data_IF_776735123495
#
_entry.id   IF_776735123495
#
_cell.length_a   1.000
_cell.length_b   1.000
_cell.length_c   1.000
_cell.angle_alpha   90.00
_cell.angle_beta   90.00
_cell.angle_gamma   90.00
#
_symmetry.space_group_name_H-M   'P 1'
#
loop_
_entity.id
_entity.type
_entity.pdbx_description
1 polymer ?
#
# COMPACT_ATOMS: atom_id res chain seq x y z
N UNK A 1 -23.67 -39.06 -43.77
CA UNK A 1 -22.11 -38.81 -44.30
C UNK A 1 -22.07 -37.29 -45.14
N UNK A 2 -22.19 -36.52 -43.66
CA UNK A 2 -22.49 -34.98 -44.09
C UNK A 2 -20.49 -34.15 -43.81
N UNK A 3 -20.01 -33.54 -44.56
CA UNK A 3 -18.68 -33.29 -44.36
C UNK A 3 -18.59 -31.82 -43.61
N UNK A 4 -17.98 -31.29 -42.12
CA UNK A 4 -18.20 -30.43 -41.99
C UNK A 4 -16.80 -29.39 -42.59
N UNK A 5 -17.30 -28.44 -43.23
CA UNK A 5 -16.48 -27.72 -44.13
C UNK A 5 -15.71 -26.51 -42.82
N UNK A 6 -14.44 -27.04 -42.74
CA UNK A 6 -13.73 -25.78 -41.96
C UNK A 6 -13.74 -24.57 -42.22
N UNK A 7 -14.19 -23.48 -42.21
CA UNK A 7 -13.80 -22.05 -42.52
C UNK A 7 -12.30 -21.33 -42.02
N UNK A 8 -11.34 -21.29 -42.60
CA UNK A 8 -10.17 -21.15 -41.94
C UNK A 8 -10.49 -19.15 -42.30
N UNK A 9 -10.42 -18.66 -41.11
CA UNK A 9 -10.01 -17.21 -41.35
C UNK A 9 -8.86 -16.71 -41.72
N UNK A 10 -8.93 -15.27 -42.71
CA UNK A 10 -7.71 -14.84 -42.65
C UNK A 10 -6.55 -14.43 -41.64
N UNK A 11 -5.52 -14.94 -41.89
CA UNK A 11 -4.55 -14.29 -41.10
C UNK A 11 -4.43 -12.79 -41.02
N UNK A 12 -4.51 -12.20 -39.93
CA UNK A 12 -4.82 -10.47 -40.53
C UNK A 12 -2.92 -10.18 -40.08
N UNK A 13 -2.25 -9.85 -41.21
CA UNK A 13 -0.89 -8.85 -41.51
C UNK A 13 -0.85 -8.31 -40.06
N UNK A 14 -0.22 -8.72 -39.15
CA UNK A 14 0.36 -7.42 -38.02
C UNK A 14 1.66 -6.72 -39.22
N UNK A 15 1.36 -5.63 -39.49
CA UNK A 15 2.24 -4.94 -39.80
C UNK A 15 3.76 -5.18 -38.42
N UNK A 16 5.05 -5.01 -39.68
CA UNK A 16 6.38 -5.00 -38.58
C UNK A 16 6.26 -3.61 -38.21
N UNK A 17 7.45 -3.80 -36.97
CA UNK A 17 7.63 -2.73 -36.12
C UNK A 17 8.62 -1.62 -36.70
N UNK A 18 9.12 -1.38 -38.26
CA UNK A 18 9.94 -0.80 -38.16
C UNK A 18 9.34 -0.40 -39.67
N UNK A 19 8.16 -0.10 -39.96
CA UNK A 19 8.03 0.83 -41.58
C UNK A 19 7.67 2.02 -41.07
N UNK A 20 8.68 3.21 -41.62
CA UNK A 20 9.02 4.40 -42.25
C UNK A 20 7.69 4.68 -43.05
N UNK A 21 6.64 6.13 -42.69
CA UNK A 21 6.04 6.56 -43.41
C UNK A 21 6.78 7.13 -45.10
N UNK A 22 6.10 7.88 -45.92
CA UNK A 22 6.80 8.13 -47.26
C UNK A 22 7.51 9.25 -46.77
N UNK A 23 7.37 10.03 -45.54
CA UNK A 23 8.52 11.30 -45.08
C UNK A 23 9.45 10.67 -44.05
N UNK A 24 9.91 9.35 -44.28
CA UNK A 24 11.33 8.84 -43.23
C UNK A 24 10.49 9.15 -41.61
N UNK A 25 9.70 9.66 -41.44
CA UNK A 25 9.64 9.33 -40.16
C UNK A 25 8.91 7.96 -39.30
N UNK A 26 9.23 7.08 -37.66
CA UNK A 26 8.97 6.14 -37.49
C UNK A 26 7.58 6.45 -37.07
N UNK A 27 6.58 6.05 -37.96
CA UNK A 27 5.61 6.03 -37.54
C UNK A 27 5.22 4.43 -36.41
N UNK A 28 5.20 5.44 -35.30
CA UNK A 28 5.25 5.03 -33.89
C UNK A 28 5.91 5.68 -32.93
N UNK A 29 5.82 6.92 -33.09
CA UNK A 29 6.33 7.75 -31.77
C UNK A 29 5.33 7.50 -30.50
N UNK A 30 5.26 6.69 -29.87
CA UNK A 30 4.14 6.23 -28.59
C UNK A 30 4.24 8.16 -27.61
N UNK A 31 2.80 8.27 -28.32
CA UNK A 31 2.44 9.84 -27.74
C UNK A 31 3.19 9.22 -26.20
N UNK A 32 4.00 10.44 -25.44
CA UNK A 32 4.38 10.36 -23.81
C UNK A 32 3.44 10.12 -23.05
N UNK A 33 3.38 8.82 -22.41
CA UNK A 33 2.38 8.41 -21.34
C UNK A 33 2.49 9.56 -20.49
N UNK A 34 1.41 10.04 -19.88
CA UNK A 34 1.68 10.95 -18.83
C UNK A 34 2.30 10.49 -17.80
N UNK A 35 2.60 11.33 -16.75
CA UNK A 35 3.03 10.90 -15.38
C UNK A 35 2.37 10.05 -14.30
N UNK A 36 1.42 10.23 -14.84
CA UNK A 36 0.11 8.65 -14.13
C UNK A 36 0.55 7.69 -14.71
N UNK A 37 0.61 7.29 -15.30
CA UNK A 37 1.19 6.34 -16.38
C UNK A 37 2.58 5.22 -16.08
N UNK A 38 3.34 5.90 -16.06
CA UNK A 38 5.06 5.90 -15.93
C UNK A 38 5.06 4.98 -14.25
N UNK A 39 4.23 5.65 -13.60
CA UNK A 39 4.11 4.85 -11.79
C UNK A 39 4.36 3.60 -11.32
N UNK A 40 3.23 2.71 -12.01
CA UNK A 40 2.52 1.46 -12.15
C UNK A 40 3.53 0.13 -12.78
N UNK A 41 4.64 0.50 -14.08
CA UNK A 41 4.68 -0.38 -14.72
C UNK A 41 5.93 -1.17 -14.12
N UNK A 42 6.86 -0.72 -13.12
CA UNK A 42 8.20 -1.50 -12.92
C UNK A 42 8.20 -1.31 -11.20
N UNK A 43 7.48 -0.71 -10.73
CA UNK A 43 8.54 -0.83 -9.07
C UNK A 43 7.26 -1.52 -7.98
N UNK A 44 7.74 -2.06 -7.49
CA UNK A 44 7.59 -2.75 -6.30
C UNK A 44 6.57 -2.15 -5.29
N UNK A 45 6.65 -0.78 -5.38
CA UNK A 45 5.93 -0.23 -4.29
C UNK A 45 5.60 1.24 -4.51
N UNK A 46 5.19 2.12 -4.51
CA UNK A 46 4.78 3.44 -5.12
C UNK A 46 6.25 4.35 -4.38
N UNK A 47 7.00 5.16 -5.45
CA UNK A 47 7.92 5.66 -4.63
C UNK A 47 7.77 7.32 -5.08
N UNK A 48 6.63 7.72 -5.47
CA UNK A 48 6.47 9.14 -5.68
C UNK A 48 6.33 10.40 -4.51
N UNK A 49 5.87 11.39 -4.49
CA UNK A 49 5.25 12.42 -3.75
C UNK A 49 4.14 11.49 -3.15
N UNK A 50 4.36 11.12 -1.32
CA UNK A 50 3.26 10.86 -1.17
C UNK A 50 2.17 12.06 -0.54
N UNK A 51 2.61 13.15 -0.70
CA UNK A 51 1.61 13.86 0.20
C UNK A 51 0.78 14.46 -1.00
N UNK A 52 0.55 13.83 -2.19
CA UNK A 52 0.04 14.01 -3.02
C UNK A 52 -0.99 13.04 -2.91
N UNK A 53 -1.01 11.76 -2.43
CA UNK A 53 -1.75 10.80 -2.23
C UNK A 53 -2.95 11.47 -1.03
N UNK A 54 -2.12 11.94 0.24
CA UNK A 54 -3.18 12.37 0.89
C UNK A 54 -3.80 14.03 0.66
N UNK A 55 -3.23 14.41 -0.11
CA UNK A 55 -4.19 15.71 -0.99
C UNK A 55 -5.22 15.12 -2.24
N UNK A 56 -5.28 13.67 -2.40
CA UNK A 56 -6.16 13.29 -3.29
C UNK A 56 -7.02 12.47 -3.16
N UNK A 57 -7.30 12.28 -1.62
CA UNK A 57 -7.82 11.50 -0.23
C UNK A 57 -8.35 12.73 0.35
N UNK A 58 -7.84 13.95 0.27
CA UNK A 58 -8.98 15.18 1.32
C UNK A 58 -8.54 14.53 2.35
N UNK A 59 -7.79 13.90 2.86
CA UNK A 59 -7.54 13.71 4.38
C UNK A 59 -5.74 13.25 4.78
N UNK A 60 -5.61 13.25 5.79
CA UNK A 60 -4.30 12.63 6.49
C UNK A 60 -4.10 11.52 6.57
N UNK A 61 -3.75 10.26 5.28
CA UNK A 61 -2.87 8.93 5.77
C UNK A 61 -1.71 8.83 6.54
N UNK A 62 -1.10 9.78 6.85
CA UNK A 62 -0.10 9.38 8.03
C UNK A 62 1.00 8.74 6.88
N UNK A 63 1.90 9.22 6.37
CA UNK A 63 2.34 8.86 5.01
C UNK A 63 4.12 8.99 5.53
N UNK A 64 4.17 10.18 6.30
CA UNK A 64 5.68 10.49 6.46
C UNK A 64 6.03 10.36 7.86
N UNK A 65 5.16 10.09 8.71
CA UNK A 65 5.86 10.04 9.97
C UNK A 65 5.70 11.43 10.89
N UNK A 66 6.62 12.26 11.43
CA UNK A 66 6.88 13.06 12.28
C UNK A 66 5.82 14.08 11.58
N UNK A 67 6.66 14.52 10.06
CA UNK A 67 5.83 15.54 9.26
C UNK A 67 4.48 15.73 9.25
N UNK A 68 3.90 14.35 9.48
CA UNK A 68 2.79 14.44 9.18
C UNK A 68 1.65 14.98 10.00
N UNK A 69 2.44 15.12 12.02
CA UNK A 69 1.44 15.66 12.83
C UNK A 69 2.12 17.42 12.83
N UNK A 70 2.81 17.33 12.07
CA UNK A 70 3.48 18.96 12.13
C UNK A 70 2.25 20.14 11.30
N UNK A 71 2.45 21.41 11.50
CA UNK A 71 1.86 22.27 10.90
C UNK A 71 2.57 22.30 9.32
N UNK A 72 3.56 21.61 9.05
CA UNK A 72 4.23 21.83 7.86
C UNK A 72 3.89 20.78 7.07
N UNK A 73 2.39 20.04 7.21
CA UNK A 73 2.09 19.07 6.56
C UNK A 73 1.26 19.96 5.18
N UNK A 74 1.56 19.30 3.98
CA UNK A 74 1.47 20.05 3.16
C UNK A 74 -0.34 20.29 2.35
N UNK A 75 -1.03 19.06 3.32
CA UNK A 75 -2.10 18.99 3.48
C UNK A 75 -2.99 20.05 3.88
N UNK A 76 -2.31 20.56 4.85
CA UNK A 76 -3.07 22.13 5.99
C UNK A 76 -2.83 23.31 5.15
N UNK A 77 -1.33 22.95 4.23
CA UNK A 77 -1.12 24.35 3.59
C UNK A 77 -1.92 24.34 1.88
N UNK A 78 -2.53 22.96 1.44
CA UNK A 78 -2.59 23.03 0.26
C UNK A 78 -4.31 22.02 0.07
N UNK A 79 -5.06 22.20 1.11
CA UNK A 79 -6.19 21.22 0.74
C UNK A 79 -7.14 20.96 -0.35
N UNK A 80 -6.30 20.96 -1.73
CA UNK A 80 -6.78 20.50 -2.58
C UNK A 80 -5.82 19.34 -3.38
N UNK A 81 -6.72 18.66 -4.60
CA UNK A 81 -6.28 17.63 -5.32
C UNK A 81 -5.05 18.49 -5.82
N UNK A 82 -4.06 16.84 -6.55
CA UNK A 82 -2.56 17.90 -7.19
C UNK A 82 -2.92 17.51 -8.54
N UNK A 83 -2.78 18.12 -9.09
CA UNK A 83 -2.78 18.66 -10.58
C UNK A 83 -2.96 20.13 -10.70
N UNK A 84 -3.39 20.33 -12.15
CA UNK A 84 -3.80 21.87 -13.06
C UNK A 84 -4.89 22.13 -12.34
N UNK A 85 -6.07 21.28 -12.71
CA UNK A 85 -7.76 21.44 -12.10
C UNK A 85 -8.02 21.04 -10.36
N UNK A 86 -6.61 20.98 -10.09
CA UNK A 86 -6.92 20.57 -8.52
C UNK A 86 -7.58 21.37 -7.89
N UNK A 87 -7.51 23.16 -8.44
CA UNK A 87 -8.97 23.95 -7.52
C UNK A 87 -9.89 24.31 -7.94
N UNK A 88 -10.22 23.61 -9.12
CA UNK A 88 -11.48 23.72 -9.96
C UNK A 88 -12.14 22.80 -8.66
N UNK A 89 -13.93 23.34 -9.28
CA UNK A 89 -15.13 22.95 -8.62
C UNK A 89 -14.97 21.13 -8.93
N UNK A 90 -14.97 20.34 -7.31
CA UNK A 90 -14.99 18.99 -7.48
C UNK A 90 -16.14 18.55 -7.69
N UNK A 91 -16.70 17.55 -8.99
CA UNK A 91 -17.35 17.09 -9.19
C UNK A 91 -18.04 16.09 -7.82
N UNK A 92 -19.38 15.62 -7.11
CA UNK A 92 -19.78 15.09 -6.55
C UNK A 92 -19.51 13.11 -6.50
N UNK A 93 -18.45 13.17 -5.88
CA UNK A 93 -18.25 11.42 -5.92
C UNK A 93 -19.40 10.54 -5.22
N UNK A 94 -20.34 9.61 -6.18
CA UNK A 94 -20.85 9.00 -5.86
C UNK A 94 -20.95 7.86 -6.54
N UNK A 95 -21.66 6.25 -5.85
CA UNK A 95 -21.80 5.37 -6.10
C UNK A 95 -20.60 4.54 -6.62
N UNK A 96 -19.96 4.44 -7.65
CA UNK A 96 -18.48 3.34 -8.56
C UNK A 96 -17.08 3.98 -7.46
N UNK A 97 -17.32 5.79 -7.54
CA UNK A 97 -16.36 6.69 -7.45
C UNK A 97 -16.46 6.70 -6.01
N UNK A 98 -17.04 6.59 -4.99
CA UNK A 98 -16.87 6.11 -3.69
C UNK A 98 -16.20 4.60 -3.46
N UNK A 99 -16.41 3.58 -3.37
CA UNK A 99 -16.12 2.25 -3.43
C UNK A 99 -14.97 2.71 -3.76
N UNK A 100 -14.25 3.27 -5.31
CA UNK A 100 -13.21 3.17 -5.75
C UNK A 100 -12.23 3.77 -4.50
N UNK A 101 -12.72 5.19 -4.14
CA UNK A 101 -11.74 6.25 -3.70
C UNK A 101 -11.60 5.43 -2.26
N UNK A 102 -12.51 4.80 -1.63
CA UNK A 102 -12.03 3.95 -0.09
C UNK A 102 -11.34 2.76 -0.67
N UNK A 103 -11.28 2.27 -1.67
CA UNK A 103 -10.21 1.17 -1.94
C UNK A 103 -8.64 2.00 -1.90
N UNK A 104 -9.00 2.96 -3.00
CA UNK A 104 -7.48 3.52 -3.14
C UNK A 104 -7.05 3.90 -2.16
N UNK A 105 -7.58 4.54 -0.68
CA UNK A 105 -7.29 5.35 0.40
C UNK A 105 -6.80 4.03 1.16
N UNK A 106 -7.18 2.83 1.60
CA UNK A 106 -6.93 1.64 2.04
C UNK A 106 -5.79 1.26 2.09
N UNK A 107 -5.64 0.80 0.43
CA UNK A 107 -4.37 0.53 -0.57
C UNK A 107 -3.32 1.07 -0.31
N UNK A 108 -3.85 2.77 0.19
CA UNK A 108 -2.36 4.05 0.16
C UNK A 108 -1.83 3.86 1.12
N UNK A 109 -2.58 3.42 1.99
CA UNK A 109 -2.57 3.86 3.97
C UNK A 109 -1.35 2.88 4.24
N UNK A 110 -1.60 1.34 3.82
CA UNK A 110 -1.11 0.34 3.42
C UNK A 110 0.28 0.11 2.74
N UNK A 111 0.11 0.83 1.52
CA UNK A 111 1.34 0.66 0.65
C UNK A 111 1.39 -0.10 -0.06
N UNK A 112 0.28 -0.89 -0.29
CA UNK A 112 0.24 -2.04 -1.47
C UNK A 112 0.32 -1.57 -2.33
N UNK A 113 0.47 -2.87 -3.59
CA UNK A 113 -0.17 -2.67 -5.07
C UNK A 113 -1.34 -3.45 -5.07
N UNK A 114 -1.83 -2.78 -6.33
CA UNK A 114 -3.33 -3.18 -6.68
C UNK A 114 -3.38 -5.07 -6.91
N UNK A 115 -2.54 -5.50 -7.34
CA UNK A 115 -2.26 -7.19 -7.65
C UNK A 115 -2.93 -7.72 -6.24
N UNK A 116 -1.60 -7.26 -5.16
CA UNK A 116 -1.16 -7.52 -4.06
C UNK A 116 -2.76 -7.02 -2.94
N UNK A 117 -3.29 -5.89 -3.02
CA UNK A 117 -4.59 -5.96 -2.42
C UNK A 117 -5.64 -6.85 -3.29
N UNK A 118 -5.69 -7.10 -4.04
CA UNK A 118 -7.15 -7.60 -5.02
C UNK A 118 -6.72 -9.21 -4.13
N UNK A 119 -5.27 -10.17 -4.33
CA UNK A 119 -5.13 -10.97 -3.62
C UNK A 119 -5.34 -11.63 -2.19
N UNK A 120 -5.19 -10.13 -1.65
CA UNK A 120 -5.64 -10.32 -0.14
C UNK A 120 -7.03 -10.28 -0.21
N UNK A 121 -8.08 -9.22 -0.65
CA UNK A 121 -9.70 -9.96 -0.94
C UNK A 121 -9.91 -10.92 -1.07
N UNK A 122 -9.37 -11.94 -2.15
CA UNK A 122 -9.74 -13.21 -2.99
C UNK A 122 -9.57 -13.84 -1.64
N UNK A 123 -8.25 -14.03 -0.61
CA UNK A 123 -8.45 -14.35 0.43
C UNK A 123 -9.10 -14.39 1.62
N UNK A 124 -9.16 -13.12 1.42
CA UNK A 124 -10.04 -12.88 2.73
C UNK A 124 -11.67 -13.28 2.59
N UNK A 125 -12.03 -13.71 1.20
CA UNK A 125 -13.53 -13.41 1.11
C UNK A 125 -13.63 -15.45 0.46
N UNK A 126 -12.28 -15.83 0.57
CA UNK A 126 -12.44 -17.77 1.04
C UNK A 126 -12.68 -18.02 2.45
N UNK A 127 -12.77 -17.06 3.20
CA UNK A 127 -12.44 -17.45 4.31
C UNK A 127 -14.09 -17.21 5.51
N UNK A 128 -14.50 -17.99 5.92
CA UNK A 128 -15.45 -17.79 7.04
C UNK A 128 -15.45 -17.11 7.92
N UNK A 129 -16.55 -15.90 7.63
CA UNK A 129 -16.53 -14.67 8.58
C UNK A 129 -16.71 -13.36 8.01
N UNK A 130 -16.36 -12.01 8.35
CA UNK A 130 -17.13 -10.87 7.85
C UNK A 130 -15.76 -10.60 7.03
N UNK A 131 -15.80 -10.35 5.50
CA UNK A 131 -14.79 -9.90 4.60
C UNK A 131 -13.95 -9.33 4.51
N UNK A 132 -14.85 -8.23 4.70
CA UNK A 132 -14.42 -6.76 5.36
C UNK A 132 -13.07 -6.80 6.25
N UNK A 133 -13.06 -7.17 7.54
CA UNK A 133 -12.43 -7.38 8.77
C UNK A 133 -11.30 -8.46 8.34
N UNK A 134 -11.85 -9.36 7.78
CA UNK A 134 -10.42 -10.16 7.74
C UNK A 134 -9.66 -10.37 6.61
N UNK A 135 -10.60 -9.08 5.38
CA UNK A 135 -9.35 -7.84 4.94
C UNK A 135 -8.32 -7.14 5.55
N UNK A 136 -8.87 -6.20 6.42
CA UNK A 136 -8.05 -5.36 7.36
C UNK A 136 -7.39 -6.29 8.24
N UNK A 137 -8.01 -7.88 8.74
CA UNK A 137 -6.78 -7.97 9.67
C UNK A 137 -5.74 -9.16 8.79
N UNK A 138 -5.64 -8.98 7.34
CA UNK A 138 -4.78 -9.32 6.95
C UNK A 138 -3.72 -8.41 6.56
N UNK A 139 -4.33 -6.96 6.40
CA UNK A 139 -3.75 -6.32 6.27
C UNK A 139 -2.46 -5.40 7.31
N UNK A 140 -3.07 -5.85 8.27
CA UNK A 140 -2.60 -5.21 9.98
C UNK A 140 -1.62 -6.07 10.34
N UNK A 141 -1.32 -7.71 9.63
CA UNK A 141 -0.88 -8.35 10.12
C UNK A 141 0.56 -8.73 9.16
N UNK A 142 0.71 -7.63 8.60
CA UNK A 142 1.81 -7.75 7.26
C UNK A 142 2.97 -7.46 8.45
N UNK A 143 4.46 -7.52 8.54
CA UNK A 143 5.89 -7.28 8.80
C UNK A 143 5.82 -6.22 8.76
N UNK A 144 5.71 -5.02 7.50
CA UNK A 144 5.96 -4.08 7.60
C UNK A 144 4.86 -3.09 8.35
N UNK A 145 3.65 -3.19 8.11
CA UNK A 145 2.76 -2.82 9.35
C UNK A 145 2.79 -3.11 10.53
N UNK A 146 3.15 -4.17 10.96
CA UNK A 146 3.54 -4.43 11.96
C UNK A 146 4.94 -4.17 13.10
N UNK A 147 5.82 -4.08 12.15
CA UNK A 147 7.41 -3.18 12.46
C UNK A 147 6.96 -1.32 12.77
N UNK A 148 5.82 -1.09 12.00
CA UNK A 148 5.48 0.22 12.22
C UNK A 148 4.54 0.30 13.28
N UNK A 149 3.51 -0.51 13.71
CA UNK A 149 2.79 -0.70 15.04
C UNK A 149 3.47 -0.79 16.34
N UNK A 150 4.46 -1.39 16.25
CA UNK A 150 5.26 -1.84 17.39
C UNK A 150 6.23 -0.78 17.60
N UNK A 151 6.09 0.81 16.73
CA UNK A 151 6.95 1.96 16.92
C UNK A 151 8.42 1.74 16.39
N UNK A 152 8.94 0.75 16.12
CA UNK A 152 9.98 0.36 15.67
C UNK A 152 10.16 1.27 13.99
N UNK A 153 9.68 1.98 13.53
CA UNK A 153 9.47 2.82 12.70
C UNK A 153 8.66 3.92 12.77
N UNK A 154 9.08 5.39 12.12
CA UNK A 154 8.24 6.18 11.86
C UNK A 154 7.28 6.37 10.89
N UNK A 155 7.66 5.39 10.17
CA UNK A 155 6.63 5.44 8.93
C UNK A 155 6.18 4.04 8.20
N UNK A 156 5.21 3.44 7.64
CA UNK A 156 5.42 2.31 6.96
C UNK A 156 6.15 2.50 5.87
N UNK A 157 6.64 3.21 5.34
CA UNK A 157 7.56 3.05 4.38
C UNK A 157 8.97 2.93 5.37
N UNK A 158 9.22 3.45 6.59
CA UNK A 158 10.61 3.34 6.96
C UNK A 158 10.32 1.76 7.11
N UNK A 159 9.53 1.67 7.69
CA UNK A 159 9.46 -0.16 7.90
C UNK A 159 9.75 -0.92 7.00
N UNK A 160 9.12 -0.93 6.16
CA UNK A 160 9.11 -1.53 4.75
C UNK A 160 10.61 -1.47 5.00
N UNK A 161 10.73 -0.56 4.48
CA UNK A 161 12.59 -0.57 4.39
C UNK A 161 13.75 -1.16 5.12
N UNK A 162 13.35 -1.22 6.40
CA UNK A 162 14.05 -1.67 7.48
C UNK A 162 13.63 -3.84 6.96
N UNK A 163 12.61 -3.85 6.97
CA UNK A 163 12.25 -5.22 6.81
C UNK A 163 13.27 -5.75 5.35
N UNK A 164 12.95 -4.75 4.25
CA UNK A 164 13.66 -5.27 3.09
C UNK A 164 15.14 -5.22 3.17
N UNK A 165 16.06 -4.39 4.15
CA UNK A 165 17.08 -4.53 4.34
C UNK A 165 17.77 -5.06 4.98
N UNK A 166 16.75 -6.13 5.78
CA UNK A 166 17.45 -7.57 6.44
C UNK A 166 17.36 -7.03 7.95
N UNK A 167 16.94 -6.01 8.71
CA UNK A 167 17.00 -5.48 9.74
C UNK A 167 16.11 -5.71 10.70
N UNK A 168 14.76 -6.74 10.22
CA UNK A 168 14.02 -7.34 11.25
C UNK A 168 14.40 -8.50 11.40
N UNK A 169 14.09 -9.26 12.19
CA UNK A 169 14.11 -10.81 12.38
C UNK A 169 12.45 -11.35 13.10
N UNK A 170 11.81 -12.55 13.15
CA UNK A 170 10.97 -13.08 13.30
C UNK A 170 11.55 -14.55 14.29
N UNK A 171 11.08 -14.47 15.50
CA UNK A 171 11.68 -15.79 16.34
C UNK A 171 12.99 -16.14 16.07
N UNK A 172 13.89 -14.92 16.18
CA UNK A 172 15.45 -14.78 15.88
C UNK A 172 15.55 -14.88 14.58
N UNK A 173 14.87 -15.14 13.80
CA UNK A 173 15.14 -15.29 12.20
C UNK A 173 14.67 -14.58 11.24
N UNK A 174 16.57 -13.48 10.09
CA UNK A 174 16.33 -12.92 9.37
C UNK A 174 14.83 -13.13 8.74
N UNK A 175 13.91 -12.18 8.57
CA UNK A 175 12.92 -11.92 7.32
C UNK A 175 13.13 -10.61 6.68
N UNK A 176 13.17 -10.83 5.37
CA UNK A 176 12.68 -9.38 4.42
C UNK A 176 12.19 -9.31 3.46
N UNK A 177 11.08 -9.81 3.94
CA UNK A 177 9.50 -10.11 3.12
C UNK A 177 8.61 -9.36 3.65
N UNK A 178 8.24 -8.47 3.11
CA UNK A 178 7.52 -7.37 4.11
C UNK A 178 6.02 -7.31 4.19
N UNK A 179 5.65 -8.71 2.60
CA UNK A 179 4.48 -9.13 3.00
C UNK A 179 3.91 -10.51 4.06
N UNK A 180 5.07 -10.68 4.56
CA UNK A 180 5.12 -11.77 5.64
C UNK A 180 3.74 -11.49 6.75
N UNK A 181 3.32 -12.42 6.94
CA UNK A 181 2.02 -12.47 7.84
C UNK A 181 2.51 -13.15 9.15
N UNK A 182 2.20 -12.03 9.94
CA UNK A 182 2.91 -12.35 11.37
C UNK A 182 1.50 -12.98 12.51
N UNK A 183 1.66 -14.32 12.83
CA UNK A 183 0.97 -14.81 13.72
C UNK A 183 0.65 -14.56 15.11
N UNK A 184 -0.40 -15.01 16.10
CA UNK A 184 -0.29 -15.09 17.46
C UNK A 184 0.64 -15.22 18.24
N UNK A 185 1.43 -14.96 19.18
CA UNK A 185 3.01 -15.76 19.26
C UNK A 185 3.97 -15.33 19.12
N UNK A 186 4.21 -14.61 17.74
CA UNK A 186 5.07 -14.56 17.00
C UNK A 186 6.16 -13.10 17.58
N UNK A 187 7.62 -13.29 17.91
CA UNK A 187 8.36 -12.26 17.96
C UNK A 187 8.14 -11.73 17.17
N UNK A 188 8.40 -10.03 17.31
CA UNK A 188 9.55 -8.91 16.27
C UNK A 188 10.44 -8.47 16.87
N UNK A 189 11.52 -8.43 16.35
CA UNK A 189 12.89 -7.75 17.10
C UNK A 189 13.65 -6.99 15.97
N UNK A 190 14.04 -6.06 16.42
CA UNK A 190 15.42 -5.37 15.21
C UNK A 190 17.13 -6.27 15.94
N UNK A 191 17.37 -6.62 14.94
CA UNK A 191 18.82 -7.05 14.71
C UNK A 191 19.65 -6.37 15.38
N UNK A 192 20.34 -7.03 16.23
CA UNK A 192 21.49 -6.40 17.53
C UNK A 192 22.37 -5.38 16.76
N UNK A 193 22.88 -5.74 15.40
CA UNK A 193 23.87 -4.53 14.93
C UNK A 193 23.11 -3.53 14.47
N UNK A 194 21.36 -3.67 13.93
CA UNK A 194 20.49 -2.94 13.70
C UNK A 194 19.83 -1.50 14.84
N UNK A 195 20.21 -2.18 15.54
CA UNK A 195 19.44 -1.12 16.91
C UNK A 195 20.48 -0.28 17.42
N UNK A 196 22.10 -0.23 16.56
CA UNK A 196 23.02 0.60 17.23
C UNK A 196 23.21 1.73 16.17
N UNK A 197 21.85 1.68 15.12
CA UNK A 197 22.51 2.80 14.12
C UNK A 197 21.58 4.40 14.57
N UNK A 198 22.17 4.81 13.91
CA UNK A 198 21.99 6.07 14.87
C UNK A 198 20.11 6.88 14.35
N UNK A 199 19.98 6.36 12.96
CA UNK A 199 18.70 6.69 12.60
C UNK A 199 17.47 5.87 13.56
N UNK A 200 18.14 4.80 14.86
CA UNK A 200 16.82 4.09 15.30
C UNK A 200 17.02 4.76 16.90
N UNK A 201 17.99 5.78 17.13
CA UNK A 201 17.64 6.85 18.09
C UNK A 201 16.53 7.88 18.50
N UNK A 202 16.46 8.39 16.64
CA UNK A 202 15.73 9.32 16.69
C UNK A 202 13.89 8.87 16.44
N UNK A 203 14.01 7.04 16.17
CA UNK A 203 13.02 6.69 16.01
C UNK A 203 12.54 6.40 17.07
N UNK A 204 13.31 6.09 18.39
CA UNK A 204 12.89 5.73 19.69
C UNK A 204 12.06 7.44 20.03
N UNK A 205 12.78 8.57 19.90
CA UNK A 205 12.52 9.81 20.50
C UNK A 205 10.78 10.05 19.90
N UNK A 206 10.96 9.96 18.41
CA UNK A 206 9.88 10.13 17.70
C UNK A 206 8.56 9.42 17.86
N UNK A 207 8.94 8.11 18.35
CA UNK A 207 7.66 7.17 18.62
C UNK A 207 7.35 6.56 20.59
N UNK A 208 8.00 7.14 21.04
CA UNK A 208 7.83 7.34 22.56
C UNK A 208 6.37 7.46 22.77
N UNK A 209 5.88 8.42 23.09
CA UNK A 209 4.57 8.97 22.93
C UNK A 209 3.58 8.44 22.00
N UNK A 210 3.75 7.41 21.04
CA UNK A 210 2.74 6.38 20.39
C UNK A 210 1.94 5.67 21.06
N UNK A 211 0.45 5.34 21.23
CA UNK A 211 -0.24 4.47 21.95
C UNK A 211 0.21 2.64 20.97
N UNK A 212 0.80 1.90 21.66
CA UNK A 212 0.56 0.52 21.07
C UNK A 212 -0.46 -0.16 20.88
N UNK A 213 -0.77 -0.77 20.06
CA UNK A 213 -2.22 -1.70 19.39
C UNK A 213 -2.55 -2.63 20.84
N UNK A 214 -3.91 -2.36 20.99
CA UNK A 214 -3.91 -3.72 22.10
C UNK A 214 -3.91 -4.92 22.11
N UNK A 215 -3.45 -5.59 20.69
CA UNK A 215 -3.03 -6.85 19.68
C UNK A 215 -1.60 -7.34 19.83
N UNK A 216 -0.92 -6.39 20.61
CA UNK A 216 0.66 -6.28 20.63
C UNK A 216 1.21 -5.77 22.22
N UNK A 217 2.41 -6.77 22.29
CA UNK A 217 3.43 -6.06 23.13
C UNK A 217 4.52 -5.63 22.78
N UNK A 218 4.74 -4.50 23.64
CA UNK A 218 6.29 -3.88 23.01
C UNK A 218 7.04 -3.54 24.23
N UNK A 219 8.40 -4.08 23.74
CA UNK A 219 9.56 -3.74 24.69
C UNK A 219 10.59 -2.55 23.75
N UNK A 220 10.13 -1.25 24.37
CA UNK A 220 10.91 -0.54 23.12
C UNK A 220 12.36 -0.34 23.86
N UNK A 221 12.69 -0.77 24.99
CA UNK A 221 14.42 -0.92 25.18
C UNK A 221 15.31 -1.93 24.24
N UNK A 222 14.85 -2.77 23.79
CA UNK A 222 15.14 -3.94 23.35
C UNK A 222 14.65 -3.79 21.78
N UNK A 223 14.51 -3.10 21.52
CA UNK A 223 13.17 -3.21 20.10
C UNK A 223 12.65 -4.25 19.69
N UNK A 224 12.29 -4.69 21.00
CA UNK A 224 11.56 -6.21 20.14
C UNK A 224 9.70 -5.66 20.87
N UNK A 225 9.27 -6.69 20.00
CA UNK A 225 7.43 -6.94 20.32
C UNK A 225 6.93 -8.40 20.01
N UNK A 226 5.52 -8.31 20.54
CA UNK A 226 4.81 -9.82 20.55
C UNK A 226 3.65 -9.52 19.94
N UNK A 227 3.08 -10.51 19.07
CA UNK A 227 1.98 -10.21 18.60
C UNK A 227 1.17 -11.41 19.84
N UNK A 228 0.23 -10.72 20.36
CA UNK A 228 -0.61 -11.43 21.70
C UNK A 228 -1.71 -12.10 20.70
N UNK A 229 -2.45 -10.88 20.52
CA UNK A 229 -3.88 -11.47 19.53
C UNK A 229 -3.61 -11.39 18.07
N UNK A 230 -4.97 -11.58 17.44
CA UNK A 230 -5.50 -11.33 16.15
C UNK A 230 -5.85 -10.01 16.17
N UNK A 231 -5.62 -8.84 15.58
CA UNK A 231 -6.30 -7.37 15.15
C UNK A 231 -7.86 -7.55 15.22
N UNK A 232 -8.75 -7.00 15.41
CA UNK A 232 -10.02 -7.04 15.54
C UNK A 232 -10.58 -5.74 15.26
N UNK A 233 -11.48 -5.58 14.39
CA UNK A 233 -12.24 -4.57 13.77
C UNK A 233 -11.67 -3.03 14.36
N UNK A 234 -12.21 -3.00 16.10
CA UNK A 234 -11.66 -2.30 16.95
C UNK A 234 -10.49 -1.93 16.95
N UNK A 235 -9.50 -2.80 16.72
CA UNK A 235 -8.26 -2.21 17.12
C UNK A 235 -7.59 -1.27 16.15
N UNK A 236 -8.23 -1.42 14.86
CA UNK A 236 -7.85 -0.44 13.77
C UNK A 236 -8.62 1.08 13.75
N UNK A 237 -7.79 1.93 14.33
CA UNK A 237 -8.64 3.11 14.83
C UNK A 237 -8.32 3.98 13.15
N UNK A 238 -8.50 3.57 12.32
CA UNK A 238 -8.52 4.17 10.86
C UNK A 238 -10.00 4.42 9.88
N UNK A 239 -9.70 5.47 9.22
CA UNK A 239 -11.18 5.72 8.45
C UNK A 239 -11.17 5.23 7.76
N UNK A 240 -11.84 4.32 7.88
CA UNK A 240 -11.57 3.27 6.45
C UNK A 240 -13.19 2.32 6.74
N UNK A 241 -13.89 2.88 5.41
CA UNK A 241 -14.87 1.58 5.34
C UNK A 241 -14.96 0.84 4.73
N UNK A 242 -14.91 -0.60 4.89
CA UNK A 242 -14.63 -1.92 4.33
C UNK A 242 -15.47 -2.05 3.74
N UNK A 243 -17.14 -2.29 3.61
CA UNK A 243 -18.30 -2.40 2.90
C UNK A 243 -18.42 -1.96 1.87
N UNK A 244 -17.76 -0.65 1.41
CA UNK A 244 -17.68 -0.23 0.49
C UNK A 244 -16.40 -0.82 -0.64
N UNK A 245 -15.67 -0.87 -0.29
CA UNK A 245 -14.20 -1.98 -0.76
C UNK A 245 -14.77 -3.73 -1.03
N UNK A 246 -15.56 -4.08 -0.01
CA UNK A 246 -16.34 -5.33 -0.52
C UNK A 246 -17.32 -5.20 -1.34
N UNK A 247 -18.18 -3.73 -1.42
CA UNK A 247 -19.13 -3.80 -2.73
C UNK A 247 -18.32 -3.65 -4.01
N UNK A 248 -17.23 -2.86 -4.13
CA UNK A 248 -16.36 -2.64 -5.28
C UNK A 248 -16.12 -3.92 -5.94
N UNK A 249 -15.37 -4.96 -4.80
CA UNK A 249 -15.70 -6.08 -5.72
C UNK A 249 -16.23 -7.59 -6.06
N UNK A 250 -17.52 -7.23 -5.64
CA UNK A 250 -18.35 -8.55 -5.52
C UNK A 250 -19.19 -8.26 -6.75
N UNK A 251 -18.80 -6.78 -7.50
CA UNK A 251 -19.11 -6.32 -8.96
C UNK A 251 -18.77 -7.20 -9.85
#
# INVERSE_FOLDING_TARGET
MTALALIKLPITDYPSPNSLDREGRVANARKPIGPESLEDRNLARYTGAVCRLCRREGMKLFLKGAKCFSEKCPIEKRNFAPGQHGKDRKAKVVGYGLQLREKQKTKRIYFTLEQQFRNYFERAARKPGVTGELLLQQLERRLDNVVYRLGLATSRRQARQLVRHGHVEVNGRKVNIPSYQVSPGEEVALRERSRKLPVMEGVREQTSHLSVAPWLEVDRENFKGRVVALPTREHINLPINEQLIVELYSK
#
